data_IF_101973086018
#
_entry.id   IF_101973086018
#
_cell.length_a   1.000
_cell.length_b   1.000
_cell.length_c   1.000
_cell.angle_alpha   90.00
_cell.angle_beta   90.00
_cell.angle_gamma   90.00
#
_symmetry.space_group_name_H-M   'P 1'
#
loop_
_entity.id
_entity.type
_entity.pdbx_description
1 polymer ?
#
# COMPACT_ATOMS: atom_id res chain seq x y z
N UNK A 1 6.49 11.20 3.51
CA UNK A 1 7.83 10.52 3.35
C UNK A 1 7.62 9.33 3.91
N UNK A 2 8.18 8.00 3.55
CA UNK A 2 8.37 6.84 4.10
C UNK A 2 9.97 6.07 4.46
N UNK A 3 9.84 5.88 5.81
CA UNK A 3 11.51 4.99 6.19
C UNK A 3 10.96 3.65 5.82
N UNK A 4 12.05 2.89 5.38
CA UNK A 4 12.12 1.53 5.38
C UNK A 4 12.98 0.41 6.30
N UNK A 5 12.98 -0.41 6.89
CA UNK A 5 14.30 -0.98 7.75
C UNK A 5 14.04 -2.27 7.60
N UNK A 6 14.54 -3.13 7.36
CA UNK A 6 14.74 -4.17 7.99
C UNK A 6 15.72 -5.25 9.18
N UNK A 7 14.67 -5.51 10.49
CA UNK A 7 15.24 -5.75 11.66
C UNK A 7 15.15 -7.29 11.67
N UNK A 8 16.17 -7.89 12.33
CA UNK A 8 15.66 -9.54 12.79
C UNK A 8 14.68 -9.28 14.14
N UNK A 9 13.90 -10.44 13.94
CA UNK A 9 12.66 -10.71 14.85
C UNK A 9 13.00 -11.10 16.12
N UNK A 10 13.69 -10.31 16.97
CA UNK A 10 14.13 -10.83 18.43
C UNK A 10 12.69 -10.72 19.36
N UNK A 11 11.49 -10.23 18.45
CA UNK A 11 10.13 -10.19 19.78
C UNK A 11 9.32 -10.80 19.39
N UNK A 12 9.72 -12.26 19.00
CA UNK A 12 8.50 -13.34 18.63
C UNK A 12 7.42 -12.01 17.84
N UNK A 13 7.59 -11.69 16.22
CA UNK A 13 6.01 -11.12 15.91
C UNK A 13 5.88 -11.94 15.18
N UNK A 14 4.14 -12.28 15.62
CA UNK A 14 3.14 -13.08 14.61
C UNK A 14 3.10 -13.06 13.32
N UNK A 15 2.56 -14.06 12.63
CA UNK A 15 2.55 -13.65 11.27
C UNK A 15 1.55 -13.36 10.75
N UNK A 16 1.42 -11.58 10.82
CA UNK A 16 0.64 -10.83 10.73
C UNK A 16 0.90 -9.83 10.42
N UNK A 17 0.73 -8.85 9.95
CA UNK A 17 0.98 -7.65 9.39
C UNK A 17 0.36 -6.10 10.70
N UNK A 18 0.93 -5.80 11.66
CA UNK A 18 0.61 -4.95 12.28
C UNK A 18 0.88 -3.27 11.84
N UNK A 19 -0.28 -2.86 12.11
CA UNK A 19 -0.61 -1.39 12.09
C UNK A 19 -0.43 0.18 13.40
N UNK A 20 0.61 0.18 13.65
CA UNK A 20 0.83 1.15 14.93
C UNK A 20 0.47 2.66 14.42
N UNK A 21 -0.55 3.18 14.91
CA UNK A 21 -1.08 4.64 14.23
C UNK A 21 -0.72 5.61 15.65
N UNK A 22 -0.53 6.99 15.29
CA UNK A 22 -0.13 8.13 16.12
C UNK A 22 -0.56 9.04 14.94
N UNK A 23 -0.70 10.66 15.41
CA UNK A 23 -1.29 11.89 14.82
C UNK A 23 -0.50 11.89 13.54
N UNK A 24 -0.73 11.64 12.24
CA UNK A 24 -0.06 12.13 11.49
C UNK A 24 1.20 10.86 10.98
N UNK A 25 1.07 9.68 11.44
CA UNK A 25 2.36 9.18 11.30
C UNK A 25 1.58 7.60 11.45
N UNK A 26 2.25 6.73 10.50
CA UNK A 26 1.94 5.50 11.00
C UNK A 26 3.59 4.44 11.14
N UNK A 27 3.24 3.41 11.65
CA UNK A 27 4.20 2.07 11.38
C UNK A 27 3.43 0.63 11.15
N UNK A 28 4.33 -0.03 10.25
CA UNK A 28 3.66 -0.91 9.27
C UNK A 28 4.81 -1.96 9.81
N UNK A 29 4.44 -3.06 10.24
CA UNK A 29 5.45 -4.09 10.91
C UNK A 29 4.65 -5.72 10.37
N UNK A 30 5.52 -6.50 9.56
CA UNK A 30 5.30 -7.87 9.14
C UNK A 30 6.03 -8.71 9.24
N UNK A 31 6.48 -10.51 9.62
CA UNK A 31 7.35 -10.82 9.36
C UNK A 31 7.40 -11.22 7.75
N UNK A 32 8.93 -11.43 7.67
CA UNK A 32 9.71 -11.87 6.29
C UNK A 32 10.81 -13.43 6.77
N UNK A 33 11.10 -13.82 5.45
CA UNK A 33 11.86 -15.06 5.51
C UNK A 33 11.63 -16.67 6.52
N UNK A 34 10.02 -16.32 6.70
CA UNK A 34 9.56 -17.50 7.66
C UNK A 34 9.45 -16.98 8.62
N UNK A 35 9.64 -15.41 9.00
CA UNK A 35 9.73 -15.50 10.31
C UNK A 35 11.31 -14.73 10.84
N UNK A 36 11.61 -14.88 10.32
CA UNK A 36 13.21 -15.03 11.22
C UNK A 36 13.53 -13.29 11.01
N UNK A 37 12.52 -12.58 10.07
CA UNK A 37 13.31 -10.82 9.76
C UNK A 37 11.77 -10.34 9.95
N UNK A 38 11.87 -8.86 10.09
CA UNK A 38 10.59 -8.29 10.36
C UNK A 38 10.94 -6.80 9.29
N UNK A 39 10.01 -6.71 8.34
CA UNK A 39 9.63 -5.39 7.76
C UNK A 39 9.26 -4.72 8.50
N UNK A 40 9.82 -3.71 8.30
CA UNK A 40 9.21 -1.98 8.87
C UNK A 40 9.11 -0.91 7.96
N UNK A 41 7.90 -0.35 7.95
CA UNK A 41 7.51 0.55 6.98
C UNK A 41 6.87 1.86 7.93
N UNK A 42 7.76 3.05 8.08
CA UNK A 42 7.30 3.79 9.02
C UNK A 42 6.51 5.27 8.13
N UNK A 43 5.42 5.65 7.98
CA UNK A 43 5.18 7.03 7.31
C UNK A 43 4.83 8.18 8.12
N UNK A 44 5.42 9.39 7.91
CA UNK A 44 5.03 10.45 8.24
C UNK A 44 4.51 11.48 7.39
N UNK A 45 3.42 12.21 7.33
CA UNK A 45 3.32 13.19 7.16
C UNK A 45 3.83 14.58 6.78
N UNK A 46 4.93 14.88 5.89
CA UNK A 46 5.54 16.33 6.23
C UNK A 46 5.13 17.26 5.15
N UNK A 47 5.28 18.35 5.70
CA UNK A 47 4.84 19.61 4.69
C UNK A 47 6.25 20.11 3.80
N UNK A 48 7.22 19.70 4.06
CA UNK A 48 8.43 20.21 3.15
C UNK A 48 9.02 18.67 2.24
N UNK A 49 9.59 19.28 1.02
CA UNK A 49 9.69 18.42 -0.11
C UNK A 49 10.62 17.32 0.50
N UNK A 50 10.61 16.09 0.17
CA UNK A 50 11.29 15.26 -0.09
C UNK A 50 11.68 14.87 -1.48
N UNK A 51 12.82 14.71 -1.53
CA UNK A 51 13.36 14.29 -2.67
C UNK A 51 12.74 13.19 -3.95
N UNK A 52 12.69 13.03 -4.60
CA UNK A 52 12.16 12.13 -5.51
C UNK A 52 12.87 11.30 -5.67
N UNK A 53 12.82 9.57 -5.40
CA UNK A 53 14.01 8.47 -5.86
C UNK A 53 13.62 7.65 -4.82
N UNK A 54 14.56 6.07 -4.68
CA UNK A 54 14.42 5.00 -4.42
C UNK A 54 15.63 4.77 -3.68
N UNK A 55 16.93 5.26 -3.74
CA UNK A 55 18.20 4.87 -3.18
C UNK A 55 18.17 5.92 -1.94
N UNK A 56 18.07 6.83 -1.49
CA UNK A 56 17.69 7.47 -0.24
C UNK A 56 17.67 6.75 1.08
N UNK A 57 19.23 7.46 1.35
CA UNK A 57 19.78 6.71 2.91
C UNK A 57 18.95 7.66 4.01
N UNK A 58 18.93 7.36 4.92
CA UNK A 58 18.53 8.74 6.51
C UNK A 58 19.53 8.01 7.58
N UNK A 59 19.49 9.06 8.75
CA UNK A 59 20.17 8.53 9.89
C UNK A 59 19.11 7.27 10.55
N UNK A 60 19.38 6.67 11.10
CA UNK A 60 18.51 5.91 12.10
C UNK A 60 18.15 6.79 13.08
N UNK A 61 18.76 7.77 13.77
CA UNK A 61 18.52 8.85 15.01
C UNK A 61 17.59 9.41 14.07
N UNK A 62 17.22 9.95 12.80
CA UNK A 62 15.76 10.93 12.74
C UNK A 62 14.87 10.10 12.39
N UNK A 63 14.97 8.55 11.88
CA UNK A 63 13.54 7.49 12.59
C UNK A 63 13.27 7.89 13.84
N UNK A 64 14.07 7.64 14.70
CA UNK A 64 13.76 6.91 16.70
C UNK A 64 13.32 8.84 16.83
N UNK A 65 13.88 10.09 16.40
CA UNK A 65 13.39 10.90 16.88
C UNK A 65 11.79 11.31 16.25
N UNK A 66 11.84 11.27 14.99
CA UNK A 66 10.30 11.11 14.44
C UNK A 66 9.11 10.18 15.52
N UNK A 67 9.18 8.92 15.48
CA UNK A 67 8.90 8.21 16.45
C UNK A 67 8.90 7.78 17.70
N UNK A 68 9.98 8.76 18.59
CA UNK A 68 10.11 8.93 19.66
C UNK A 68 8.98 8.24 20.91
N UNK A 69 7.71 8.72 20.67
CA UNK A 69 6.41 8.38 21.22
C UNK A 69 5.90 6.82 21.12
N UNK A 70 5.92 6.50 20.19
CA UNK A 70 6.14 5.08 20.06
C UNK A 70 6.67 4.31 21.15
N UNK A 71 5.69 3.41 21.37
CA UNK A 71 5.57 2.47 22.97
C UNK A 71 5.20 0.91 22.26
N UNK A 72 5.60 0.13 23.36
CA UNK A 72 5.91 -1.09 23.34
C UNK A 72 6.26 -1.89 22.26
N UNK A 73 5.82 -2.99 21.67
CA UNK A 73 6.78 -3.84 20.60
C UNK A 73 7.26 -2.97 19.76
N UNK A 74 6.49 -1.61 19.51
CA UNK A 74 6.76 -0.62 18.15
C UNK A 74 8.41 0.20 18.51
N UNK A 75 8.40 0.72 19.77
CA UNK A 75 9.60 1.05 20.50
C UNK A 75 10.36 0.38 20.16
N UNK A 76 10.48 -1.47 20.73
CA UNK A 76 11.33 -2.05 20.60
C UNK A 76 11.94 -2.70 19.07
N UNK A 77 11.61 -2.39 18.17
CA UNK A 77 11.49 -2.54 16.57
C UNK A 77 12.56 -1.36 16.44
N UNK A 78 11.95 -0.04 16.66
CA UNK A 78 12.49 0.98 16.10
C UNK A 78 14.32 1.10 16.46
N UNK A 79 14.02 0.74 17.86
CA UNK A 79 15.58 0.21 18.64
C UNK A 79 16.76 -0.50 17.43
N UNK A 80 15.94 -1.61 17.61
CA UNK A 80 16.97 -2.65 16.51
C UNK A 80 17.52 -1.91 14.85
N UNK A 81 16.95 -0.40 14.50
CA UNK A 81 17.22 -0.20 13.03
C UNK A 81 18.47 0.21 13.24
N UNK A 82 19.48 -0.92 12.34
CA UNK A 82 20.71 0.11 12.00
C UNK A 82 21.19 0.60 10.76
N UNK A 83 19.85 0.82 9.57
CA UNK A 83 20.24 1.14 8.87
C UNK A 83 18.30 1.35 8.29
N UNK A 84 17.95 2.73 7.37
CA UNK A 84 16.99 2.76 6.92
C UNK A 84 17.10 3.88 6.02
N UNK A 85 16.23 2.99 4.92
CA UNK A 85 16.23 3.97 3.24
C UNK A 85 15.02 4.90 3.50
N UNK A 86 14.85 5.78 3.04
CA UNK A 86 13.61 7.37 3.17
C UNK A 86 13.79 7.26 1.89
N UNK A 87 12.13 7.68 1.28
CA UNK A 87 11.57 8.19 0.33
C UNK A 87 10.05 8.86 0.02
N UNK A 88 10.28 9.71 -0.58
CA UNK A 88 9.11 10.92 -0.88
C UNK A 88 7.85 9.78 -1.14
N UNK A 89 6.64 9.92 -0.54
CA UNK A 89 5.55 9.36 -1.12
C UNK A 89 4.63 10.31 -1.98
N UNK A 90 4.72 10.34 -3.54
CA UNK A 90 3.66 11.12 -4.01
C UNK A 90 2.51 10.50 -4.34
N UNK A 91 1.62 11.50 -4.78
CA UNK A 91 0.44 10.82 -5.00
C UNK A 91 0.46 11.43 -6.67
N UNK A 92 0.48 10.28 -7.77
CA UNK A 92 0.32 10.06 -9.31
C UNK A 92 -1.21 10.14 -9.15
N UNK A 93 -2.08 11.08 -10.00
CA UNK A 93 -2.75 10.54 -10.61
C UNK A 93 -2.53 9.66 -11.72
N UNK A 94 -3.84 8.33 -11.96
CA UNK A 94 -3.88 7.49 -12.90
C UNK A 94 -4.04 8.34 -14.33
N UNK A 95 -2.95 7.47 -14.92
CA UNK A 95 -3.16 7.62 -16.75
C UNK A 95 -3.74 7.79 -16.78
N UNK A 96 -4.53 8.44 -18.07
CA UNK A 96 -5.51 8.93 -19.06
C UNK A 96 -5.56 8.10 -19.37
N UNK A 97 -4.14 7.91 -20.35
CA UNK A 97 -4.42 6.77 -21.39
C UNK A 97 -3.39 5.99 -21.15
N UNK A 98 -3.12 4.45 -21.30
CA UNK A 98 -2.53 3.48 -21.03
C UNK A 98 -2.18 2.50 -22.32
N UNK A 99 -2.73 3.09 -23.73
CA UNK A 99 -2.05 2.57 -24.81
C UNK A 99 -2.32 3.58 -25.68
N UNK A 100 -1.00 3.03 -26.77
CA UNK A 100 -1.30 3.38 -28.19
C UNK A 100 -1.05 2.79 -29.16
N UNK A 101 -0.34 3.10 -29.88
CA UNK A 101 -0.64 2.60 -31.49
C UNK A 101 0.30 0.88 -31.40
N UNK A 102 1.06 0.94 -31.13
CA UNK A 102 1.77 -0.35 -30.43
C UNK A 102 2.40 -0.63 -28.94
N UNK A 103 1.51 0.02 -27.76
CA UNK A 103 2.78 0.10 -26.99
C UNK A 103 1.45 0.46 -25.74
N UNK A 104 1.59 -0.63 -24.44
CA UNK A 104 1.07 -0.32 -23.49
C UNK A 104 1.31 0.00 -22.02
N UNK A 105 1.40 0.61 -21.34
CA UNK A 105 1.72 0.51 -19.87
C UNK A 105 1.22 0.32 -19.15
N UNK A 106 1.70 -0.46 -18.21
CA UNK A 106 1.05 -1.22 -17.01
C UNK A 106 1.98 -0.94 -15.34
N UNK A 107 1.22 -1.15 -14.82
CA UNK A 107 1.53 -1.21 -12.80
C UNK A 107 1.95 0.05 -12.54
N UNK A 108 2.92 1.01 -12.34
CA UNK A 108 3.21 1.77 -11.76
C UNK A 108 3.59 2.92 -13.10
N UNK A 109 3.79 2.56 -14.17
CA UNK A 109 3.91 3.39 -15.43
C UNK A 109 2.64 4.11 -15.69
N UNK A 110 1.61 2.89 -14.92
CA UNK A 110 -0.05 3.73 -15.01
C UNK A 110 -0.44 4.08 -14.20
N UNK A 111 -0.54 3.58 -13.23
CA UNK A 111 -1.21 3.85 -11.88
C UNK A 111 -0.46 3.40 -10.74
N UNK A 112 0.37 4.53 -10.43
CA UNK A 112 1.03 4.39 -8.80
C UNK A 112 0.60 4.77 -7.66
N UNK A 113 0.90 3.29 -6.43
CA UNK A 113 -0.29 3.55 -5.67
C UNK A 113 0.76 3.94 -4.58
N UNK A 114 0.01 4.27 -3.49
CA UNK A 114 0.76 4.27 -2.19
C UNK A 114 0.45 3.52 -1.41
N UNK A 115 1.47 2.62 -0.40
CA UNK A 115 1.61 1.66 -0.06
C UNK A 115 0.55 0.94 0.86
N UNK A 116 -0.48 2.06 0.97
CA UNK A 116 -1.66 1.95 2.12
C UNK A 116 -2.58 0.57 1.85
N UNK A 117 -2.54 -0.45 0.63
CA UNK A 117 -3.48 -1.54 0.93
C UNK A 117 -2.75 -2.33 0.40
N UNK A 118 -1.49 -2.29 0.10
CA UNK A 118 -0.63 -3.28 -0.56
C UNK A 118 -0.44 -4.14 -1.65
N UNK A 119 -1.30 -3.17 -2.78
CA UNK A 119 -2.43 -3.61 -4.03
C UNK A 119 -1.35 -3.26 -5.20
N UNK A 120 -0.11 -2.16 -5.06
CA UNK A 120 0.96 -2.02 -6.17
C UNK A 120 1.07 -3.45 -7.29
N UNK A 121 2.26 -4.16 -6.75
CA UNK A 121 2.44 -5.21 -7.27
C UNK A 121 1.40 -6.40 -7.95
N UNK A 122 0.27 -6.46 -7.44
CA UNK A 122 -1.01 -7.53 -7.12
C UNK A 122 -1.87 -6.99 -8.88
N UNK A 123 -1.44 -5.64 -8.62
CA UNK A 123 -2.30 -4.42 -9.79
C UNK A 123 -1.37 -5.02 -10.97
N UNK A 124 -0.40 -4.72 -10.88
CA UNK A 124 0.89 -5.00 -12.15
C UNK A 124 0.79 -6.45 -12.15
N UNK A 125 0.20 -7.63 -12.08
CA UNK A 125 0.26 -8.81 -12.36
C UNK A 125 -1.01 -8.86 -12.43
N UNK A 126 -2.46 -8.66 -12.00
CA UNK A 126 -3.36 -8.77 -13.04
C UNK A 126 -3.40 -7.71 -14.40
N UNK A 127 -2.70 -6.42 -14.55
CA UNK A 127 -2.38 -5.60 -15.54
C UNK A 127 -1.94 -6.85 -16.96
N UNK A 128 -0.76 -7.41 -16.37
CA UNK A 128 -0.31 -8.13 -17.22
C UNK A 128 -0.85 -9.28 -17.65
N UNK A 129 -1.61 -9.85 -16.78
CA UNK A 129 -2.41 -11.22 -17.18
C UNK A 129 -3.58 -10.36 -18.14
N UNK A 130 -5.03 -9.55 -18.06
CA UNK A 130 -5.01 -8.88 -18.36
C UNK A 130 -4.80 -8.32 -20.24
N UNK A 131 -3.59 -8.06 -20.16
CA UNK A 131 -3.30 -7.39 -21.51
C UNK A 131 -2.91 -8.67 -22.49
N UNK A 132 -2.57 -10.27 -21.65
CA UNK A 132 -2.02 -11.14 -22.24
C UNK A 132 -3.08 -11.89 -23.27
N UNK A 133 -4.33 -11.78 -22.24
CA UNK A 133 -5.55 -12.48 -22.09
C UNK A 133 -6.12 -11.47 -23.68
N UNK A 134 -6.73 -10.43 -23.92
CA UNK A 134 -6.95 -9.36 -24.45
C UNK A 134 -6.30 -8.89 -26.08
N UNK A 135 -4.78 -9.42 -25.85
CA UNK A 135 -3.99 -9.80 -26.95
C UNK A 135 -4.47 -10.82 -27.98
N UNK A 136 -4.81 -12.19 -26.74
CA UNK A 136 -4.33 -13.46 -27.23
C UNK A 136 -6.28 -13.51 -27.95
N UNK A 137 -7.36 -12.35 -27.59
CA UNK A 137 -8.91 -12.85 -27.92
C UNK A 137 -8.49 -11.88 -28.96
N UNK A 138 -8.54 -11.07 -29.36
CA UNK A 138 -8.81 -10.03 -30.10
C UNK A 138 -7.98 -10.19 -31.96
N UNK A 139 -8.80 -9.95 -32.71
CA UNK A 139 -8.56 -9.94 -34.05
C UNK A 139 -6.98 -9.00 -34.54
N UNK A 140 -6.96 -8.15 -33.67
CA UNK A 140 -5.75 -7.31 -34.04
C UNK A 140 -4.79 -6.63 -32.91
N UNK A 141 -4.02 -5.73 -32.79
CA UNK A 141 -2.92 -5.36 -31.35
C UNK A 141 -4.16 -4.15 -31.05
N UNK A 142 -4.56 -3.37 -31.76
CA UNK A 142 -5.12 -2.19 -31.32
C UNK A 142 -6.57 -2.10 -30.66
N UNK A 143 -7.13 -3.14 -31.02
CA UNK A 143 -8.63 -3.81 -30.15
C UNK A 143 -8.18 -4.77 -29.20
N UNK A 144 -7.29 -5.39 -29.26
CA UNK A 144 -6.83 -5.96 -27.67
C UNK A 144 -5.91 -5.18 -26.70
N UNK A 145 -5.49 -3.87 -27.42
CA UNK A 145 -5.10 -3.13 -26.26
C UNK A 145 -6.21 -2.06 -25.82
N UNK A 146 -7.36 -2.31 -26.64
CA UNK A 146 -8.57 -1.03 -25.99
C UNK A 146 -9.08 -1.73 -25.16
N UNK A 147 -9.62 -2.92 -24.59
CA UNK A 147 -9.57 -4.17 -23.88
C UNK A 147 -9.37 -4.50 -23.14
N UNK A 148 -7.75 -3.91 -23.09
CA UNK A 148 -7.00 -4.48 -21.74
C UNK A 148 -7.34 -2.87 -21.05
N UNK A 149 -7.31 -2.05 -21.46
CA UNK A 149 -7.30 -0.44 -21.04
C UNK A 149 -8.72 -0.45 -20.48
N UNK A 150 -10.22 -0.66 -21.27
CA UNK A 150 -11.07 -0.90 -20.68
C UNK A 150 -11.45 -2.18 -19.35
N UNK A 151 -10.85 -2.68 -19.60
CA UNK A 151 -10.84 -4.05 -18.50
C UNK A 151 -10.08 -3.16 -17.03
N UNK A 152 -9.25 -2.89 -17.26
CA UNK A 152 -8.64 -2.45 -15.94
C UNK A 152 -8.38 -1.34 -15.60
N UNK A 153 -8.59 0.25 -15.98
CA UNK A 153 -8.66 1.49 -15.99
C UNK A 153 -9.64 1.53 -14.80
N UNK A 154 -10.97 1.34 -14.86
CA UNK A 154 -11.92 1.62 -13.50
C UNK A 154 -11.25 0.95 -12.58
N UNK A 155 -10.87 -0.35 -12.28
CA UNK A 155 -10.80 -1.00 -11.23
C UNK A 155 -9.38 -0.57 -10.85
N UNK A 156 -8.75 -0.07 -11.38
CA UNK A 156 -7.25 0.99 -10.96
C UNK A 156 -7.24 1.85 -9.93
N UNK A 157 -8.26 2.93 -10.86
CA UNK A 157 -8.77 4.00 -10.29
C UNK A 157 -9.52 4.18 -9.27
N UNK A 158 -10.79 2.95 -8.62
CA UNK A 158 -11.07 2.57 -7.77
C UNK A 158 -9.94 2.44 -6.46
N UNK A 159 -9.15 1.53 -6.97
CA UNK A 159 -8.40 0.75 -5.39
C UNK A 159 -7.60 2.08 -5.43
N UNK A 160 -6.27 2.96 -6.07
CA UNK A 160 -5.64 4.10 -6.10
C UNK A 160 -7.04 4.97 -4.81
N UNK A 161 -7.65 5.16 -5.53
CA UNK A 161 -9.00 6.21 -4.19
C UNK A 161 -9.02 5.54 -3.39
N UNK A 162 -9.32 4.10 -2.88
CA UNK A 162 -9.52 3.73 -1.61
C UNK A 162 -8.41 3.43 -0.91
N UNK A 163 -6.70 2.96 -1.57
CA UNK A 163 -5.58 3.55 -0.55
C UNK A 163 -5.57 5.00 -0.47
N UNK A 164 -5.70 5.99 -1.14
CA UNK A 164 -5.46 7.60 -0.74
C UNK A 164 -6.49 8.03 0.96
N UNK A 165 -7.55 7.00 0.10
CA UNK A 165 -9.01 7.66 1.19
C UNK A 165 -7.94 6.99 2.61
N UNK A 166 -8.02 5.83 2.63
CA UNK A 166 -7.32 4.85 4.07
C UNK A 166 -6.12 5.89 4.57
N UNK A 167 -5.22 6.69 3.83
CA UNK A 167 -4.00 7.22 4.48
C UNK A 167 -4.89 8.49 5.22
N UNK A 168 -5.83 8.89 4.77
CA UNK A 168 -6.86 9.90 6.05
C UNK A 168 -6.84 8.99 7.47
N UNK A 169 -7.02 7.45 7.37
CA UNK A 169 -8.11 6.85 9.01
C UNK A 169 -6.50 6.83 9.28
N UNK A 170 -5.55 6.35 9.10
CA UNK A 170 -3.93 5.84 10.07
C UNK A 170 -3.58 7.71 10.35
N UNK A 171 -4.23 8.65 9.79
CA UNK A 171 -2.77 9.89 10.50
C UNK A 171 -4.28 10.97 11.23
N UNK A 172 -5.43 10.24 11.83
CA UNK A 172 -6.62 11.20 12.09
C UNK A 172 -5.80 11.95 13.35
N UNK A 173 -5.48 12.95 13.55
CA UNK A 173 -4.98 14.21 14.21
C UNK A 173 -6.08 14.66 15.44
N UNK A 174 -7.44 15.08 15.22
CA UNK A 174 -8.38 15.53 16.32
C UNK A 174 -8.62 14.66 17.20
N UNK A 175 -8.23 14.69 18.34
CA UNK A 175 -8.20 13.81 19.50
C UNK A 175 -9.69 13.06 19.82
N UNK A 176 -10.95 14.25 19.53
CA UNK A 176 -12.34 13.32 19.72
C UNK A 176 -13.04 12.39 18.53
N UNK A 177 -12.47 13.34 17.69
CA UNK A 177 -12.66 12.27 15.95
C UNK A 177 -11.76 10.67 16.09
N UNK A 178 -10.56 10.54 16.53
CA UNK A 178 -9.18 9.70 16.62
C UNK A 178 -9.77 8.72 17.68
N UNK A 179 -10.69 9.32 19.32
CA UNK A 179 -11.32 8.42 19.71
C UNK A 179 -12.31 7.70 19.63
N UNK A 180 -13.48 8.18 18.94
CA UNK A 180 -14.70 7.78 18.67
C UNK A 180 -14.03 6.37 17.43
N UNK A 181 -12.97 7.03 16.23
CA UNK A 181 -12.93 6.37 15.40
C UNK A 181 -11.91 5.02 16.00
N UNK A 182 -11.55 4.69 16.48
CA UNK A 182 -10.84 3.71 17.45
C UNK A 182 -11.62 3.33 18.41
N UNK A 183 -12.84 3.47 19.10
CA UNK A 183 -13.83 2.96 19.78
C UNK A 183 -14.57 2.36 18.91
N UNK A 184 -15.17 2.85 17.50
CA UNK A 184 -15.77 2.37 16.77
C UNK A 184 -14.92 1.20 15.73
N UNK A 185 -13.64 0.90 15.60
CA UNK A 185 -13.07 -0.10 15.13
C UNK A 185 -12.48 -1.21 16.28
N UNK A 186 -12.42 -0.61 17.70
CA UNK A 186 -12.89 -2.03 18.03
C UNK A 186 -13.96 -2.23 18.57
N UNK A 187 -15.21 -1.82 18.41
CA UNK A 187 -16.87 -2.55 18.69
C UNK A 187 -16.77 -3.22 17.56
N UNK A 188 -16.65 -2.93 16.18
CA UNK A 188 -16.52 -3.71 15.18
C UNK A 188 -16.04 -4.67 15.09
N UNK A 189 -14.28 -4.74 15.48
CA UNK A 189 -13.97 -5.79 15.48
C UNK A 189 -14.23 -6.95 16.25
N UNK A 190 -14.77 -6.60 17.45
CA UNK A 190 -15.03 -7.89 18.13
C UNK A 190 -16.81 -7.90 18.11
N UNK A 191 -18.05 -7.19 17.51
CA UNK A 191 -19.24 -7.16 17.26
C UNK A 191 -19.47 -7.53 16.03
N UNK A 192 -18.68 -7.20 14.87
CA UNK A 192 -18.85 -7.87 13.45
C UNK A 192 -17.23 -7.90 12.57
N UNK A 193 -16.54 -8.76 13.02
CA UNK A 193 -15.20 -8.59 12.44
C UNK A 193 -15.39 -9.02 11.11
N UNK A 194 -16.44 -10.05 10.52
CA UNK A 194 -16.33 -10.34 9.07
C UNK A 194 -16.89 -9.66 8.49
N UNK A 195 -17.58 -8.45 9.00
CA UNK A 195 -18.22 -7.34 7.88
C UNK A 195 -17.17 -6.44 7.77
N UNK A 196 -16.43 -6.14 9.11
CA UNK A 196 -14.91 -5.05 9.18
C UNK A 196 -13.82 -5.78 7.28
N UNK A 197 -13.97 -7.28 7.54
CA UNK A 197 -12.97 -7.87 5.99
C UNK A 197 -13.69 -7.67 4.88
N UNK A 198 -14.80 -8.24 5.09
CA UNK A 198 -15.63 -8.29 3.98
C UNK A 198 -15.62 -6.86 2.65
N UNK A 199 -15.65 -5.57 3.73
CA UNK A 199 -15.59 -4.68 2.62
C UNK A 199 -14.49 -3.73 2.02
N UNK A 200 -13.26 -4.84 2.21
CA UNK A 200 -12.37 -5.34 1.03
C UNK A 200 -12.51 -6.23 0.07
N UNK A 201 -13.05 -7.34 0.16
CA UNK A 201 -13.45 -8.47 -0.70
C UNK A 201 -13.41 -8.28 -2.10
N UNK A 202 -14.10 -7.10 -2.65
CA UNK A 202 -14.06 -6.67 -3.84
C UNK A 202 -12.42 -6.45 -4.52
N UNK A 203 -11.44 -5.94 -3.28
CA UNK A 203 -9.87 -6.00 -3.47
C UNK A 203 -8.71 -6.72 -3.69
N UNK A 204 -9.10 -8.27 -2.09
CA UNK A 204 -8.65 -8.95 -2.16
C UNK A 204 -8.79 -10.44 -2.77
N UNK A 205 -10.56 -10.63 -2.78
CA UNK A 205 -10.65 -11.35 -3.55
C UNK A 205 -10.53 -11.66 -5.17
N UNK A 206 -10.82 -10.60 -5.70
CA UNK A 206 -10.82 -10.71 -6.98
C UNK A 206 -9.69 -11.81 -7.63
N UNK A 207 -10.44 -12.46 -8.69
CA UNK A 207 -10.11 -12.89 -9.51
C UNK A 207 -10.13 -12.57 -11.08
N UNK A 208 -8.99 -12.19 -11.27
CA UNK A 208 -8.85 -11.53 -13.06
C UNK A 208 -8.95 -12.44 -13.67
N UNK A 209 -8.71 -14.16 -13.35
CA UNK A 209 -8.46 -15.20 -14.12
C UNK A 209 -9.64 -15.81 -14.57
N UNK A 210 -11.04 -14.90 -14.05
CA UNK A 210 -12.70 -15.62 -14.18
C UNK A 210 -13.32 -14.75 -14.56
N UNK A 211 -12.54 -13.83 -15.00
CA UNK A 211 -13.07 -12.77 -15.53
C UNK A 211 -13.40 -12.74 -17.24
N UNK A 212 -14.78 -13.10 -17.57
CA UNK A 212 -15.62 -13.18 -19.02
C UNK A 212 -14.96 -12.20 -19.59
N UNK A 213 -14.11 -12.01 -20.94
CA UNK A 213 -14.07 -11.04 -21.17
C UNK A 213 -14.95 -10.44 -21.84
N UNK A 214 -14.96 -9.25 -22.15
CA UNK A 214 -16.28 -8.39 -22.99
C UNK A 214 -16.08 -8.73 -24.61
#
# INVERSE_FOLDING_TARGET
VAWRATIPNTIDHPPVARVHMAPKRHMVSYPLRGGEMINLVMVQVRMEWADEGWNHNDDPDNLRAAFADFGGDAAQMLAQVTEVGLWGLFRHPVAPNWTGENLAILGDAAHPTLPFMAQGAVMAMEDAWVLADALHRADDIASGLTAYQARRHARATKVIDTASGNAWKYHLSFPPMRGAAHLGLRLMSTLAPKRLMQQFDWIYRHDVTREKGL
#
